data_IF_951128607553
#
_entry.id   IF_951128607553
#
_cell.length_a   1.000
_cell.length_b   1.000
_cell.length_c   1.000
_cell.angle_alpha   90.00
_cell.angle_beta   90.00
_cell.angle_gamma   90.00
#
_symmetry.space_group_name_H-M   'P 1'
#
loop_
_entity.id
_entity.type
_entity.pdbx_description
1 polymer ?
#
# COMPACT_ATOMS: atom_id res chain seq x y z
N UNK A 1 32.09 -52.62 -16.24
CA UNK A 1 32.64 -51.82 -16.87
C UNK A 1 32.51 -50.82 -18.09
N UNK A 2 31.46 -51.30 -18.61
CA UNK A 2 31.11 -50.05 -20.06
C UNK A 2 30.20 -48.80 -19.37
N UNK A 3 29.47 -49.20 -18.45
CA UNK A 3 28.85 -48.54 -17.70
C UNK A 3 29.10 -47.51 -16.71
N UNK A 4 30.02 -47.72 -16.02
CA UNK A 4 30.88 -47.08 -15.19
C UNK A 4 32.20 -45.86 -16.36
N UNK A 5 31.91 -46.52 -17.43
CA UNK A 5 33.38 -45.99 -18.17
C UNK A 5 32.41 -44.32 -18.93
N UNK A 6 30.95 -44.97 -19.39
CA UNK A 6 29.97 -44.13 -19.86
C UNK A 6 29.61 -42.65 -19.07
N UNK A 7 29.53 -43.28 -17.42
CA UNK A 7 29.13 -42.24 -16.12
C UNK A 7 30.54 -41.49 -16.13
N UNK A 8 31.84 -42.06 -16.31
CA UNK A 8 32.84 -40.68 -15.78
C UNK A 8 33.05 -39.69 -17.29
N UNK A 9 32.61 -40.53 -18.24
CA UNK A 9 32.76 -39.52 -19.65
C UNK A 9 31.28 -38.53 -19.77
N UNK A 10 30.16 -38.63 -19.14
CA UNK A 10 29.44 -37.81 -18.81
C UNK A 10 29.60 -36.54 -17.71
N UNK A 11 30.52 -36.84 -16.92
CA UNK A 11 31.06 -36.52 -15.34
C UNK A 11 31.93 -35.30 -16.15
N UNK A 12 32.84 -36.09 -16.91
CA UNK A 12 33.67 -34.62 -17.90
C UNK A 12 32.90 -34.28 -18.68
N UNK A 13 32.06 -34.11 -19.36
CA UNK A 13 31.51 -33.54 -20.05
C UNK A 13 30.25 -32.18 -19.65
N UNK A 14 30.00 -32.46 -18.46
CA UNK A 14 29.28 -31.54 -17.29
C UNK A 14 30.54 -30.50 -16.68
N UNK A 15 31.93 -31.26 -16.29
CA UNK A 15 32.50 -30.24 -16.17
C UNK A 15 33.22 -29.22 -17.21
N UNK A 16 33.24 -29.79 -18.23
CA UNK A 16 33.58 -28.59 -19.49
C UNK A 16 32.54 -27.63 -19.42
N UNK A 17 31.43 -27.84 -19.47
CA UNK A 17 30.28 -27.31 -20.17
C UNK A 17 30.12 -26.03 -18.82
N UNK A 18 30.32 -26.27 -17.87
CA UNK A 18 30.67 -25.51 -16.13
C UNK A 18 31.77 -24.76 -16.35
N UNK A 19 32.77 -25.11 -17.22
CA UNK A 19 34.25 -24.18 -17.33
C UNK A 19 33.79 -23.17 -18.68
N UNK A 20 32.71 -23.79 -18.95
CA UNK A 20 32.80 -22.64 -20.59
C UNK A 20 31.66 -21.72 -20.01
N UNK A 21 31.16 -22.15 -19.24
CA UNK A 21 30.15 -20.97 -18.81
C UNK A 21 30.32 -19.84 -17.88
N UNK A 22 31.64 -19.96 -17.42
CA UNK A 22 32.77 -19.50 -16.60
C UNK A 22 33.50 -18.48 -17.26
N UNK A 23 34.25 -19.03 -18.69
CA UNK A 23 35.27 -17.71 -19.32
C UNK A 23 34.44 -17.39 -20.26
N UNK A 24 32.65 -17.50 -21.00
CA UNK A 24 32.51 -16.77 -22.20
C UNK A 24 32.00 -15.47 -21.60
N UNK A 25 31.62 -14.68 -22.74
CA UNK A 25 31.18 -13.34 -22.35
C UNK A 25 29.64 -13.58 -21.95
N UNK A 26 28.84 -12.91 -21.04
CA UNK A 26 27.54 -13.17 -20.25
C UNK A 26 26.32 -13.28 -21.40
N UNK A 27 26.24 -12.35 -23.06
CA UNK A 27 25.46 -13.21 -23.67
C UNK A 27 25.50 -14.67 -24.41
N UNK A 28 26.73 -15.01 -24.70
CA UNK A 28 26.74 -16.29 -25.43
C UNK A 28 27.22 -17.36 -24.10
N UNK A 29 27.04 -17.19 -22.92
CA UNK A 29 27.30 -17.71 -21.53
C UNK A 29 25.39 -17.98 -21.46
N UNK A 30 24.77 -17.24 -21.67
CA UNK A 30 22.95 -17.22 -21.62
C UNK A 30 22.35 -17.92 -23.06
N UNK A 31 23.23 -17.97 -24.29
CA UNK A 31 23.04 -18.67 -25.28
C UNK A 31 23.04 -19.94 -25.06
N UNK A 32 24.03 -20.17 -24.68
CA UNK A 32 24.50 -22.03 -24.32
C UNK A 32 23.53 -22.24 -23.04
N UNK A 33 23.62 -21.25 -22.56
CA UNK A 33 22.57 -22.22 -21.18
C UNK A 33 20.77 -22.36 -21.88
N UNK A 34 20.77 -21.72 -22.53
CA UNK A 34 19.08 -21.88 -23.16
C UNK A 34 19.13 -23.52 -23.50
N UNK A 35 20.49 -23.65 -24.78
CA UNK A 35 20.15 -24.87 -25.36
C UNK A 35 20.62 -25.69 -24.31
N UNK A 36 21.59 -25.94 -23.46
CA UNK A 36 21.61 -27.06 -22.42
C UNK A 36 20.24 -26.95 -21.30
N UNK A 37 19.18 -26.29 -21.70
CA UNK A 37 18.03 -26.47 -21.32
C UNK A 37 16.91 -27.13 -22.38
N UNK A 38 17.32 -26.94 -23.53
CA UNK A 38 16.60 -27.74 -24.92
C UNK A 38 17.23 -29.08 -25.03
N UNK A 39 18.62 -29.24 -24.36
CA UNK A 39 19.20 -30.47 -24.72
C UNK A 39 18.94 -31.18 -23.78
N UNK A 40 19.09 -32.83 -24.63
CA UNK A 40 18.38 -34.19 -23.95
C UNK A 40 19.49 -34.39 -23.01
N UNK A 41 20.54 -34.55 -23.64
CA UNK A 41 22.01 -35.06 -23.02
C UNK A 41 23.50 -33.88 -23.43
N UNK A 42 23.90 -33.68 -22.17
CA UNK A 42 24.86 -32.45 -22.13
C UNK A 42 25.69 -32.52 -23.03
N UNK A 43 26.18 -33.19 -23.94
CA UNK A 43 27.26 -33.89 -24.78
C UNK A 43 26.69 -33.19 -25.64
N UNK A 44 25.75 -33.17 -26.02
CA UNK A 44 24.87 -32.14 -27.68
C UNK A 44 25.47 -30.81 -27.63
N UNK A 45 25.09 -30.24 -26.92
CA UNK A 45 24.81 -28.97 -26.59
C UNK A 45 26.13 -27.80 -26.71
N UNK A 46 27.94 -29.50 -26.71
CA UNK A 46 28.65 -28.43 -27.08
C UNK A 46 29.60 -29.02 -28.48
N UNK A 47 28.62 -29.75 -29.19
CA UNK A 47 29.08 -30.13 -30.47
C UNK A 47 28.61 -29.24 -32.06
N UNK A 48 28.20 -28.41 -31.65
CA UNK A 48 27.99 -27.08 -32.54
C UNK A 48 28.56 -25.85 -32.71
N UNK A 49 29.96 -25.58 -32.49
CA UNK A 49 30.46 -24.67 -32.12
C UNK A 49 31.19 -24.63 -33.71
N UNK A 50 30.84 -24.53 -34.69
CA UNK A 50 31.20 -24.04 -36.12
C UNK A 50 30.36 -23.69 -36.47
N UNK A 51 29.85 -22.23 -36.79
CA UNK A 51 28.95 -21.58 -37.67
C UNK A 51 30.20 -20.43 -37.57
N UNK A 52 30.46 -19.81 -38.86
CA UNK A 52 31.42 -18.15 -38.41
C UNK A 52 29.65 -17.03 -38.40
N UNK A 53 30.02 -15.93 -37.50
CA UNK A 53 29.67 -15.03 -37.52
C UNK A 53 28.88 -14.28 -38.71
N UNK A 54 27.82 -14.47 -38.86
CA UNK A 54 26.48 -13.64 -39.62
C UNK A 54 24.91 -13.79 -38.47
N UNK A 55 24.56 -12.85 -38.45
CA UNK A 55 23.20 -12.57 -37.78
C UNK A 55 23.60 -12.62 -36.38
N UNK A 56 23.87 -11.32 -35.82
CA UNK A 56 23.44 -11.24 -34.53
C UNK A 56 21.78 -10.70 -34.45
N UNK A 57 21.20 -11.81 -33.96
CA UNK A 57 20.19 -11.83 -33.44
C UNK A 57 20.06 -10.55 -32.01
N UNK A 58 19.65 -9.69 -32.36
CA UNK A 58 19.32 -8.94 -31.02
C UNK A 58 18.75 -9.57 -29.91
N UNK A 59 19.47 -9.50 -29.14
CA UNK A 59 18.20 -9.90 -27.92
C UNK A 59 16.63 -9.16 -28.11
N UNK A 60 15.39 -10.25 -27.44
CA UNK A 60 14.36 -9.09 -27.75
C UNK A 60 14.01 -8.02 -27.02
N UNK A 61 14.21 -6.83 -27.97
CA UNK A 61 13.98 -5.94 -27.29
C UNK A 61 12.47 -5.51 -27.15
N UNK A 62 11.88 -5.09 -25.97
CA UNK A 62 10.50 -4.80 -25.89
C UNK A 62 10.10 -3.99 -27.30
N UNK A 63 10.16 -4.63 -28.44
CA UNK A 63 9.81 -3.76 -29.52
C UNK A 63 8.02 -2.89 -29.23
N UNK A 64 8.61 -1.91 -29.46
CA UNK A 64 7.33 -0.67 -29.20
C UNK A 64 5.87 -1.55 -29.94
N UNK A 65 4.73 -1.20 -29.35
CA UNK A 65 3.52 -1.76 -30.35
C UNK A 65 3.26 -1.39 -31.15
N UNK A 66 3.01 -1.91 -32.53
CA UNK A 66 2.49 -1.57 -33.83
C UNK A 66 1.24 -0.73 -33.45
N UNK A 67 1.54 0.24 -34.52
CA UNK A 67 -0.43 0.82 -34.69
C UNK A 67 -1.44 0.02 -34.55
N UNK A 68 -0.92 -1.03 -35.03
CA UNK A 68 -2.75 -2.11 -35.33
C UNK A 68 -2.31 -3.15 -33.79
N UNK A 69 -1.70 -3.13 -32.72
CA UNK A 69 -1.69 -3.89 -31.68
C UNK A 69 -2.47 -3.54 -30.48
N UNK A 70 -3.99 -4.69 -30.39
CA UNK A 70 -4.72 -3.89 -29.04
C UNK A 70 -3.77 -3.38 -27.82
N UNK A 71 -2.81 -3.88 -27.52
CA UNK A 71 -2.30 -2.69 -26.62
C UNK A 71 -1.80 -1.11 -27.31
N UNK A 72 -2.03 -0.87 -28.09
CA UNK A 72 -1.54 0.54 -28.77
C UNK A 72 -3.12 0.71 -28.47
N UNK A 73 -3.78 0.52 -29.17
CA UNK A 73 -5.48 0.79 -28.75
C UNK A 73 -5.54 1.49 -27.22
N UNK A 74 -5.19 -0.12 -26.51
CA UNK A 74 -5.69 0.35 -24.79
C UNK A 74 -4.58 1.36 -24.31
N UNK A 75 -3.49 1.45 -24.73
CA UNK A 75 -2.43 3.09 -24.30
C UNK A 75 -3.24 4.32 -25.00
N UNK A 76 -3.96 4.09 -26.38
CA UNK A 76 -4.55 5.20 -26.77
C UNK A 76 -6.14 5.89 -25.75
N UNK A 77 -6.72 4.82 -25.81
CA UNK A 77 -7.95 4.86 -25.01
C UNK A 77 -7.89 5.08 -23.64
N UNK A 78 -6.40 4.24 -23.20
CA UNK A 78 -6.57 4.39 -21.70
C UNK A 78 -5.30 4.72 -21.18
N UNK A 79 -4.58 6.26 -21.39
CA UNK A 79 -2.74 6.16 -21.38
C UNK A 79 -2.42 6.32 -19.54
N UNK A 80 -3.71 6.40 -18.92
CA UNK A 80 -3.39 6.51 -17.28
C UNK A 80 -2.97 4.86 -16.94
N UNK A 81 -3.84 4.06 -17.60
CA UNK A 81 -3.88 2.38 -16.89
C UNK A 81 -2.86 1.56 -18.05
N UNK A 82 -2.40 2.09 -18.99
CA UNK A 82 -1.62 0.91 -20.00
C UNK A 82 -0.59 2.32 -20.65
N UNK A 83 0.42 3.23 -19.93
CA UNK A 83 1.31 4.40 -19.53
C UNK A 83 2.59 3.00 -20.56
N UNK A 84 2.79 4.39 -22.10
CA UNK A 84 4.02 3.71 -22.83
C UNK A 84 5.50 3.02 -22.14
N UNK A 85 5.96 2.29 -22.16
CA UNK A 85 7.15 1.75 -21.31
C UNK A 85 7.99 2.12 -22.41
N UNK A 86 8.59 3.64 -22.03
CA UNK A 86 9.55 3.55 -22.65
C UNK A 86 11.14 3.14 -22.08
N UNK A 87 11.72 2.06 -23.16
CA UNK A 87 13.05 1.16 -22.96
C UNK A 87 13.88 2.56 -22.81
N UNK A 88 13.83 2.76 -21.22
CA UNK A 88 15.67 3.41 -20.33
C UNK A 88 16.93 2.41 -20.67
N UNK A 89 17.31 2.94 -21.08
CA UNK A 89 18.87 1.62 -21.23
C UNK A 89 19.13 2.44 -19.64
N UNK A 90 19.26 1.48 -18.79
CA UNK A 90 19.69 1.60 -17.68
C UNK A 90 20.83 1.25 -17.54
N UNK A 91 22.09 1.98 -17.61
CA UNK A 91 23.25 1.66 -17.25
C UNK A 91 23.75 0.63 -16.21
N UNK A 92 23.34 -0.21 -16.19
CA UNK A 92 23.73 -1.22 -15.24
C UNK A 92 25.02 -1.41 -14.48
N UNK A 93 25.25 -0.90 -13.11
CA UNK A 93 26.40 -1.35 -12.31
C UNK A 93 26.33 -1.62 -10.78
N UNK A 94 24.65 -1.44 -10.49
CA UNK A 94 24.63 -2.43 -9.29
C UNK A 94 23.35 -2.58 -8.69
N UNK A 95 22.46 -3.88 -8.89
CA UNK A 95 21.53 -4.55 -8.86
C UNK A 95 20.67 -3.92 -7.33
N UNK A 96 21.35 -3.68 -6.21
CA UNK A 96 21.00 -3.01 -5.25
C UNK A 96 20.26 -1.32 -5.11
N UNK A 97 20.30 -0.85 -6.13
CA UNK A 97 19.70 0.80 -5.91
C UNK A 97 18.57 0.34 -6.75
N UNK A 98 18.19 -0.77 -7.22
CA UNK A 98 16.32 -1.07 -7.83
C UNK A 98 15.88 -1.82 -6.92
N UNK A 99 16.06 -2.25 -5.68
CA UNK A 99 15.38 -2.55 -4.52
C UNK A 99 14.94 -1.13 -3.67
N UNK A 100 15.52 0.03 -3.82
CA UNK A 100 15.27 0.86 -2.47
C UNK A 100 13.97 1.84 -3.08
N UNK A 101 13.31 1.39 -4.45
CA UNK A 101 11.89 1.93 -5.05
C UNK A 101 10.90 1.21 -5.19
N UNK A 102 10.96 -0.29 -4.56
CA UNK A 102 9.66 -0.62 -4.20
C UNK A 102 8.72 -0.37 -3.08
N UNK A 103 8.97 0.99 -2.22
CA UNK A 103 8.15 1.06 -1.26
C UNK A 103 7.82 2.61 -2.74
N UNK A 104 5.90 2.99 -2.23
CA UNK A 104 5.61 4.30 -2.38
C UNK A 104 5.23 4.59 -3.86
N UNK A 105 3.95 3.59 -4.19
CA UNK A 105 3.04 4.26 -5.11
C UNK A 105 2.64 5.27 -4.51
N UNK A 106 2.58 6.51 -4.15
CA UNK A 106 1.44 7.71 -3.80
C UNK A 106 2.22 8.28 -2.96
N UNK A 107 3.65 9.47 -3.48
CA UNK A 107 3.85 10.64 -2.77
C UNK A 107 4.52 11.65 -3.65
N UNK A 108 3.62 12.79 -4.44
CA UNK A 108 4.28 13.50 -4.86
C UNK A 108 5.27 14.02 -4.02
N UNK A 109 7.45 13.91 -4.26
CA UNK A 109 7.82 14.77 -3.29
C UNK A 109 7.74 15.69 -3.66
N UNK A 110 7.44 16.81 -2.42
CA UNK A 110 7.33 18.13 -2.69
C UNK A 110 8.78 18.74 -2.41
N UNK A 111 9.15 19.08 -3.61
CA UNK A 111 10.60 19.90 -3.46
C UNK A 111 10.78 20.57 -2.50
N UNK A 112 11.96 20.34 -1.52
CA UNK A 112 12.94 20.61 -0.24
C UNK A 112 13.59 21.76 -0.73
N UNK A 113 13.32 23.14 -1.26
CA UNK A 113 13.76 24.33 -1.02
C UNK A 113 14.38 24.47 -0.25
N UNK A 114 15.60 23.86 -0.01
CA UNK A 114 16.68 24.43 0.97
C UNK A 114 17.17 26.04 1.14
N UNK A 115 16.26 27.02 1.75
CA UNK A 115 17.04 28.53 2.00
C UNK A 115 17.69 28.40 3.04
N UNK A 116 19.02 28.69 2.66
CA UNK A 116 19.93 29.28 3.60
C UNK A 116 19.83 30.25 3.60
N UNK A 117 20.21 30.93 4.79
CA UNK A 117 21.10 32.58 4.99
C UNK A 117 20.39 34.31 4.97
N UNK A 118 20.61 35.07 5.93
CA UNK A 118 21.07 35.70 6.20
C UNK A 118 21.03 37.14 4.98
N UNK A 119 20.40 37.98 5.10
CA UNK A 119 21.04 39.55 5.18
C UNK A 119 21.74 40.54 4.12
N UNK A 120 20.77 41.26 3.52
CA UNK A 120 21.76 43.09 3.18
C UNK A 120 21.74 43.28 1.63
N UNK A 121 21.47 44.30 1.29
CA UNK A 121 21.41 45.02 0.12
C UNK A 121 20.97 45.00 -1.22
N UNK A 122 20.09 45.93 -1.33
CA UNK A 122 19.84 46.48 -3.14
C UNK A 122 20.91 47.73 -4.05
N UNK A 123 20.68 48.28 -5.45
CA UNK A 123 19.42 47.85 -6.09
C UNK A 123 20.19 47.84 -7.91
N UNK A 124 19.22 47.57 -8.33
CA UNK A 124 19.13 48.54 -9.31
C UNK A 124 19.61 47.07 -11.21
N UNK A 125 18.34 47.33 -12.25
CA UNK A 125 18.50 47.03 -13.72
C UNK A 125 18.29 46.35 -14.38
N UNK A 126 17.23 46.14 -15.28
CA UNK A 126 17.30 46.37 -16.81
C UNK A 126 17.00 44.69 -17.20
N UNK A 127 15.41 44.59 -17.72
CA UNK A 127 15.33 43.68 -18.70
C UNK A 127 15.94 42.70 -19.81
N UNK A 128 15.38 42.08 -20.20
CA UNK A 128 15.09 40.59 -21.32
C UNK A 128 13.87 39.79 -21.11
N UNK A 129 13.04 40.12 -22.06
CA UNK A 129 12.05 38.80 -21.72
C UNK A 129 12.11 37.74 -22.55
N UNK A 130 11.37 36.77 -22.66
CA UNK A 130 10.64 35.92 -23.59
C UNK A 130 9.90 34.95 -23.41
N UNK A 131 9.40 35.13 -23.86
CA UNK A 131 7.40 34.01 -23.60
C UNK A 131 7.41 32.53 -23.89
N UNK A 132 6.52 32.61 -22.90
CA UNK A 132 6.26 30.73 -23.51
C UNK A 132 5.13 30.57 -22.57
N UNK A 133 3.65 30.45 -23.28
CA UNK A 133 2.37 29.96 -23.30
C UNK A 133 1.54 30.11 -21.53
N UNK A 134 0.96 30.77 -21.73
CA UNK A 134 -0.41 30.86 -20.60
C UNK A 134 -1.22 30.25 -20.70
N UNK A 135 -1.38 29.04 -20.01
CA UNK A 135 -2.67 27.88 -19.99
C UNK A 135 -3.61 28.98 -19.12
N UNK A 136 -4.10 28.92 -19.91
CA UNK A 136 -5.77 29.51 -18.95
C UNK A 136 -6.21 28.02 -18.86
N UNK A 137 -6.60 27.88 -17.37
CA UNK A 137 -7.62 26.86 -16.62
C UNK A 137 -7.81 28.61 -15.68
N UNK A 138 -8.20 28.71 -15.87
CA UNK A 138 -9.24 29.73 -14.40
C UNK A 138 -10.16 28.12 -14.16
N UNK A 139 -9.85 28.10 -12.91
CA UNK A 139 -10.85 27.42 -11.25
C UNK A 139 -10.64 28.98 -10.80
N UNK A 140 -12.18 29.74 -11.63
CA UNK A 140 -12.74 30.43 -10.72
C UNK A 140 -13.50 29.74 -9.27
N UNK A 141 -12.76 29.20 -8.40
CA UNK A 141 -13.57 28.37 -7.23
C UNK A 141 -13.29 29.40 -6.15
N UNK A 142 -14.35 30.05 -5.49
CA UNK A 142 -14.36 30.94 -4.01
C UNK A 142 -13.57 30.09 -3.33
N UNK A 143 -12.33 31.33 -2.83
CA UNK A 143 -12.09 30.80 -1.59
C UNK A 143 -12.77 31.95 -0.76
N UNK A 144 -14.16 31.37 0.19
CA UNK A 144 -14.19 32.67 0.68
C UNK A 144 -13.31 31.62 2.13
N UNK A 145 -12.91 32.35 3.05
CA UNK A 145 -12.13 32.06 3.85
C UNK A 145 -12.05 30.74 4.87
N UNK A 146 -11.49 30.25 5.97
CA UNK A 146 -11.80 28.84 6.19
C UNK A 146 -12.63 28.72 7.21
N UNK A 147 -14.03 28.64 6.76
CA UNK A 147 -15.06 28.55 7.61
C UNK A 147 -15.01 26.91 8.20
N UNK A 148 -14.44 26.32 8.77
CA UNK A 148 -14.23 24.83 9.08
C UNK A 148 -15.62 24.21 9.37
N UNK A 149 -15.92 24.07 8.28
CA UNK A 149 -17.07 23.47 8.75
C UNK A 149 -17.00 21.70 8.37
N UNK A 150 -17.06 21.12 10.02
CA UNK A 150 -17.15 19.85 9.76
C UNK A 150 -17.90 18.85 9.11
N UNK A 151 -17.16 17.66 8.63
CA UNK A 151 -18.52 16.67 7.74
C UNK A 151 -19.83 16.62 8.76
N UNK A 152 -19.68 16.36 10.42
CA UNK A 152 -20.67 16.19 11.00
C UNK A 152 -20.79 17.79 11.72
N UNK A 153 -21.39 18.10 12.37
CA UNK A 153 -21.65 19.26 13.45
C UNK A 153 -21.39 18.78 14.55
N UNK A 154 -21.64 17.77 14.66
CA UNK A 154 -21.92 17.38 16.50
C UNK A 154 -20.17 17.38 16.78
N UNK A 155 -19.07 17.20 15.96
CA UNK A 155 -17.70 17.07 16.26
C UNK A 155 -17.38 18.61 17.00
N UNK A 156 -18.26 20.07 16.98
CA UNK A 156 -18.14 20.75 17.74
C UNK A 156 -17.64 20.44 19.30
N UNK A 157 -18.52 19.50 19.68
CA UNK A 157 -18.99 18.64 20.87
C UNK A 157 -18.12 17.98 21.52
N UNK A 158 -16.77 17.64 20.42
CA UNK A 158 -15.81 16.69 20.93
C UNK A 158 -14.73 16.90 21.94
N UNK A 159 -14.98 15.96 23.09
CA UNK A 159 -14.00 16.01 24.05
C UNK A 159 -13.19 15.14 24.34
N UNK A 160 -12.06 15.20 23.86
CA UNK A 160 -11.18 14.44 23.06
C UNK A 160 -10.16 13.89 25.14
N UNK A 161 -9.82 14.71 25.71
CA UNK A 161 -9.74 13.93 26.71
C UNK A 161 -10.41 12.69 27.92
N UNK A 162 -11.21 12.56 27.34
CA UNK A 162 -12.12 11.17 27.27
C UNK A 162 -11.57 9.86 26.83
N UNK A 163 -10.83 10.12 25.93
CA UNK A 163 -10.43 8.98 24.65
C UNK A 163 -8.71 8.74 24.69
N UNK A 164 -8.19 9.96 25.12
CA UNK A 164 -6.58 9.54 25.13
C UNK A 164 -6.08 10.44 25.59
N UNK A 165 -4.79 9.98 26.02
CA UNK A 165 -3.84 10.57 27.23
C UNK A 165 -2.77 11.35 25.99
N UNK A 166 -2.79 11.51 24.76
CA UNK A 166 -1.77 12.10 24.09
C UNK A 166 -2.22 13.72 23.80
N UNK A 167 -1.91 14.38 24.24
CA UNK A 167 -2.11 15.98 24.09
C UNK A 167 -2.37 16.47 22.99
N UNK A 168 -3.81 16.65 22.70
CA UNK A 168 -4.20 17.03 21.47
C UNK A 168 -5.55 18.16 21.85
N UNK A 169 -5.68 18.68 20.88
CA UNK A 169 -6.82 19.94 21.08
C UNK A 169 -8.05 19.28 20.44
N UNK A 170 -9.32 19.31 21.47
CA UNK A 170 -10.60 19.07 20.58
C UNK A 170 -10.92 19.71 19.08
N UNK A 171 -10.34 21.09 18.30
CA UNK A 171 -10.82 21.17 17.26
C UNK A 171 -9.80 20.51 16.34
N UNK A 172 -8.12 20.35 16.54
CA UNK A 172 -7.54 19.41 15.70
C UNK A 172 -8.19 17.91 15.80
N UNK A 173 -8.33 17.37 16.67
CA UNK A 173 -9.00 16.13 16.44
C UNK A 173 -10.33 16.06 16.10
N UNK A 174 -11.12 16.97 16.02
CA UNK A 174 -12.47 17.29 15.01
C UNK A 174 -11.85 17.19 13.62
N UNK A 175 -11.08 18.03 13.30
CA UNK A 175 -10.42 18.51 12.19
C UNK A 175 -9.86 17.41 11.41
N UNK A 176 -9.47 16.23 11.97
CA UNK A 176 -8.43 14.98 11.87
C UNK A 176 -9.28 14.63 11.35
N UNK A 177 -10.62 13.94 12.67
CA UNK A 177 -11.71 12.95 12.69
C UNK A 177 -12.96 13.08 10.77
N UNK A 178 -12.68 14.59 11.20
CA UNK A 178 -13.26 14.96 9.55
C UNK A 178 -13.40 14.45 8.28
N UNK A 179 -11.38 14.92 8.25
CA UNK A 179 -10.50 14.55 7.07
C UNK A 179 -10.99 13.23 6.50
N UNK A 180 -10.68 12.21 8.10
CA UNK A 180 -10.96 10.93 7.59
C UNK A 180 -11.98 10.58 6.95
N UNK A 181 -13.37 10.75 7.67
CA UNK A 181 -14.53 10.09 7.35
C UNK A 181 -14.85 10.67 5.85
N UNK A 182 -14.34 12.25 5.53
CA UNK A 182 -14.50 12.27 4.02
C UNK A 182 -13.45 11.69 2.59
N UNK A 183 -12.24 11.63 3.47
CA UNK A 183 -11.48 11.35 2.36
C UNK A 183 -11.07 9.62 2.51
N UNK A 184 -10.77 9.11 3.88
CA UNK A 184 -10.54 7.53 3.84
C UNK A 184 -11.68 6.22 4.58
N UNK A 185 -12.80 7.10 5.19
CA UNK A 185 -13.56 6.39 4.92
C UNK A 185 -14.58 5.78 4.08
N UNK A 186 -14.76 6.28 3.11
CA UNK A 186 -15.55 5.62 1.80
C UNK A 186 -14.75 4.07 1.16
N UNK A 187 -13.38 4.25 1.57
CA UNK A 187 -12.68 3.18 1.17
C UNK A 187 -12.61 2.21 2.16
N UNK A 188 -12.22 2.63 3.56
CA UNK A 188 -11.92 1.48 4.49
C UNK A 188 -13.23 1.09 5.10
N UNK A 189 -13.93 1.45 5.18
CA UNK A 189 -15.17 1.36 5.87
C UNK A 189 -15.41 1.01 7.45
N UNK A 190 -14.50 0.92 7.96
CA UNK A 190 -14.25 -0.25 8.68
C UNK A 190 -14.90 0.17 10.36
N UNK A 191 -16.13 0.80 10.20
CA UNK A 191 -17.40 1.07 11.04
C UNK A 191 -17.97 1.84 10.48
N UNK A 192 -19.11 2.11 11.06
CA UNK A 192 -20.54 3.09 10.90
C UNK A 192 -19.73 4.28 11.67
N UNK A 193 -19.67 5.67 10.30
CA UNK A 193 -19.57 7.30 10.50
C UNK A 193 -20.65 7.49 11.67
N UNK A 194 -21.84 7.12 11.26
CA UNK A 194 -22.82 8.07 12.23
C UNK A 194 -22.75 7.51 14.05
N UNK A 195 -22.52 6.43 13.79
CA UNK A 195 -22.80 5.63 15.23
C UNK A 195 -21.62 5.59 16.00
N UNK A 196 -20.18 5.83 15.41
CA UNK A 196 -18.96 5.75 15.81
C UNK A 196 -19.06 7.44 16.57
N UNK A 197 -19.32 8.50 15.85
CA UNK A 197 -19.75 10.03 15.95
C UNK A 197 -20.54 10.58 16.94
N UNK A 198 -21.59 9.51 17.25
CA UNK A 198 -22.28 9.92 18.23
C UNK A 198 -22.06 9.16 19.87
N UNK A 199 -21.38 8.14 19.62
CA UNK A 199 -20.38 7.78 20.78
C UNK A 199 -19.45 8.48 20.94
N UNK A 200 -18.70 8.69 20.35
CA UNK A 200 -17.84 9.68 20.49
C UNK A 200 -17.62 10.88 21.45
N UNK A 201 -19.08 11.24 20.59
CA UNK A 201 -18.91 12.73 21.30
C UNK A 201 -20.36 12.85 22.97
N UNK A 202 -20.50 11.51 23.05
CA UNK A 202 -21.58 11.32 23.86
C UNK A 202 -20.46 10.87 25.02
N UNK A 203 -19.43 10.29 24.89
CA UNK A 203 -18.59 9.84 25.91
C UNK A 203 -19.05 7.95 26.21
N UNK A 204 -19.82 7.41 25.01
CA UNK A 204 -20.39 6.18 24.84
C UNK A 204 -19.62 5.10 24.52
N UNK A 205 -19.52 3.97 24.66
CA UNK A 205 -18.44 2.93 24.60
C UNK A 205 -18.91 1.84 23.60
N UNK A 206 -20.37 1.90 23.16
CA UNK A 206 -20.69 1.03 22.06
C UNK A 206 -20.11 0.68 20.72
N UNK A 207 -19.89 1.78 20.16
CA UNK A 207 -19.59 1.86 18.70
C UNK A 207 -18.47 3.01 18.60
N UNK A 208 -17.60 3.28 19.54
CA UNK A 208 -16.31 3.96 20.12
C UNK A 208 -15.81 3.49 21.11
N UNK A 209 -14.81 3.68 21.29
CA UNK A 209 -13.94 3.01 22.45
C UNK A 209 -12.17 4.03 22.28
N UNK A 210 -11.75 3.58 23.45
CA UNK A 210 -10.28 4.35 23.54
C UNK A 210 -9.00 4.05 22.60
N UNK A 211 -9.12 2.42 22.58
CA UNK A 211 -8.36 1.95 21.86
C UNK A 211 -8.67 2.08 20.00
N UNK A 212 -10.29 2.12 19.85
CA UNK A 212 -10.54 2.87 18.39
C UNK A 212 -10.25 4.02 17.88
N UNK A 213 -10.76 5.08 19.10
CA UNK A 213 -9.89 6.43 18.74
C UNK A 213 -8.56 6.71 18.40
N UNK A 214 -7.85 6.05 19.40
CA UNK A 214 -6.12 6.05 19.53
C UNK A 214 -5.56 5.68 18.08
N UNK A 215 -6.29 4.56 17.83
CA UNK A 215 -5.75 3.68 16.63
C UNK A 215 -6.05 4.64 15.15
N UNK A 216 -7.55 5.17 15.26
CA UNK A 216 -7.80 5.73 13.60
C UNK A 216 -6.61 7.06 14.06
N UNK A 217 -6.65 7.81 15.44
CA UNK A 217 -6.28 9.06 14.90
C UNK A 217 -4.39 8.84 14.62
N UNK A 218 -4.38 7.70 14.86
CA UNK A 218 -2.72 7.20 14.60
C UNK A 218 -2.61 7.29 13.10
N UNK A 219 -3.53 6.74 12.36
CA UNK A 219 -3.86 6.72 11.19
C UNK A 219 -4.03 8.02 10.51
N UNK A 220 -5.00 8.65 10.77
CA UNK A 220 -5.74 9.82 10.04
C UNK A 220 -4.74 11.14 10.37
N UNK A 221 -3.98 11.02 11.58
CA UNK A 221 -3.07 12.37 11.96
C UNK A 221 -2.10 12.47 10.70
N UNK A 222 -1.76 10.76 9.89
CA UNK A 222 -0.50 10.89 9.08
C UNK A 222 -1.06 10.75 7.72
N UNK A 223 -2.22 11.16 7.53
CA UNK A 223 -2.76 11.59 5.96
C UNK A 223 -2.94 13.13 6.41
N UNK A 224 -3.56 13.95 7.14
CA UNK A 224 -4.22 15.01 7.59
C UNK A 224 -2.19 15.70 7.71
N UNK A 225 -1.14 15.13 8.07
CA UNK A 225 0.14 16.02 7.51
C UNK A 225 0.24 16.92 6.42
N UNK A 226 -0.42 16.21 5.70
CA UNK A 226 -0.44 17.20 4.36
C UNK A 226 -0.60 18.77 4.24
N UNK A 227 -1.89 18.74 5.59
CA UNK A 227 -2.59 20.13 5.94
C UNK A 227 -1.82 20.68 7.20
N UNK A 228 -1.55 20.02 8.00
CA UNK A 228 -0.97 20.04 9.61
C UNK A 228 0.58 19.89 9.47
N UNK A 229 1.44 19.63 9.22
CA UNK A 229 2.97 19.06 9.78
C UNK A 229 2.76 18.29 10.48
N UNK A 230 2.19 18.83 11.79
CA UNK A 230 2.47 18.81 13.24
C UNK A 230 1.97 17.58 13.58
N UNK A 231 1.03 17.12 12.78
CA UNK A 231 -0.14 15.76 12.99
C UNK A 231 1.18 14.54 12.88
N UNK A 232 1.81 14.85 11.90
CA UNK A 232 2.63 13.57 11.80
C UNK A 232 3.52 12.99 12.62
N UNK A 233 3.94 13.82 13.42
CA UNK A 233 4.53 13.37 15.19
C UNK A 233 3.47 12.62 15.65
N UNK A 234 2.51 13.18 15.74
CA UNK A 234 1.35 12.83 16.67
C UNK A 234 0.53 11.67 16.25
N UNK A 235 0.61 10.91 15.02
CA UNK A 235 0.49 10.01 14.75
C UNK A 235 1.65 8.60 15.28
N UNK A 236 2.93 8.80 15.51
CA UNK A 236 3.37 7.91 16.33
C UNK A 236 3.01 8.21 17.94
N UNK A 237 2.66 9.46 18.50
CA UNK A 237 2.32 8.72 19.81
C UNK A 237 0.96 8.27 20.17
N UNK A 238 -0.08 8.38 19.07
CA UNK A 238 -1.33 8.00 19.12
C UNK A 238 -0.98 6.21 18.83
N UNK A 239 -0.20 5.71 17.96
CA UNK A 239 -0.12 4.92 18.25
C UNK A 239 0.75 3.39 19.64
N UNK A 240 1.42 4.79 19.50
CA UNK A 240 1.89 4.02 21.32
C UNK A 240 1.12 3.76 22.00
N UNK A 241 0.13 4.90 22.40
CA UNK A 241 -1.25 5.15 22.94
C UNK A 241 -1.84 3.65 22.83
N UNK A 242 -2.50 3.37 21.61
CA UNK A 242 -2.99 2.78 21.12
C UNK A 242 -2.52 1.45 21.13
N UNK A 243 -1.47 1.15 21.15
CA UNK A 243 -0.33 0.02 21.40
C UNK A 243 -0.64 -0.81 22.74
N UNK A 244 -0.52 0.28 24.04
CA UNK A 244 -0.54 0.27 25.25
C UNK A 244 -1.94 -0.09 25.59
N UNK A 245 -3.06 0.28 25.12
CA UNK A 245 -4.39 0.06 25.19
C UNK A 245 -4.76 -1.62 24.67
N UNK A 246 -3.82 -2.24 23.53
CA UNK A 246 -4.33 -3.19 23.18
C UNK A 246 -3.98 -4.32 23.74
N UNK A 247 -2.19 -4.00 24.31
CA UNK A 247 -1.92 -5.02 25.57
C UNK A 247 -3.08 -5.22 26.94
N UNK A 248 -3.23 -3.69 27.32
CA UNK A 248 -3.51 -3.95 28.66
C UNK A 248 -5.16 -3.83 28.52
N UNK A 249 -6.24 -3.73 28.05
CA UNK A 249 -7.40 -4.81 27.95
C UNK A 249 -7.62 -6.40 27.51
N UNK A 250 -8.67 -6.72 28.57
CA UNK A 250 -9.27 -8.27 28.21
C UNK A 250 -9.57 -7.89 26.68
N UNK A 251 -8.68 -9.48 25.87
CA UNK A 251 -9.04 -9.51 24.43
C UNK A 251 -10.66 -9.90 24.68
N UNK A 252 -11.64 -8.89 24.65
CA UNK A 252 -12.49 -8.89 24.62
C UNK A 252 -13.53 -8.58 22.73
N UNK A 253 -14.02 -9.91 22.39
CA UNK A 253 -14.38 -9.81 20.88
C UNK A 253 -15.32 -8.46 20.76
N UNK A 254 -15.08 -7.55 20.92
CA UNK A 254 -16.00 -6.02 20.34
C UNK A 254 -15.40 -5.90 18.45
N UNK A 255 -17.13 -5.38 18.28
CA UNK A 255 -16.69 -4.16 17.13
C UNK A 255 -15.49 -3.66 17.06
N UNK A 256 -15.44 -2.75 17.95
CA UNK A 256 -14.38 -1.64 18.13
C UNK A 256 -13.24 -2.26 17.68
N UNK A 257 -12.55 -3.23 18.52
CA UNK A 257 -11.58 -4.20 18.89
C UNK A 257 -11.27 -4.59 17.39
N UNK A 258 -12.32 -5.18 16.41
CA UNK A 258 -11.67 -5.42 15.30
C UNK A 258 -11.11 -4.55 14.71
N UNK A 259 -12.11 -3.36 14.41
CA UNK A 259 -11.75 -2.16 13.33
C UNK A 259 -10.69 -0.99 14.40
N UNK A 260 -9.85 -1.20 15.31
CA UNK A 260 -8.94 -0.63 16.27
C UNK A 260 -7.39 -1.56 15.56
N UNK A 261 -7.73 -3.18 15.41
CA UNK A 261 -6.73 -3.88 15.27
C UNK A 261 -6.75 -3.25 13.26
N UNK A 262 -7.11 -3.30 12.57
CA UNK A 262 -6.95 -3.05 11.26
C UNK A 262 -6.12 -1.66 11.24
N UNK A 263 -7.08 -0.39 11.74
CA UNK A 263 -6.32 0.92 11.95
C UNK A 263 -4.99 0.59 12.52
N UNK A 264 -4.80 -0.32 13.39
CA UNK A 264 -3.11 0.01 14.30
C UNK A 264 -2.25 -1.34 13.41
N UNK A 265 -2.81 -1.87 12.14
CA UNK A 265 -2.26 -2.80 10.92
C UNK A 265 -1.93 -1.78 10.12
N UNK A 266 -2.88 -1.21 9.53
CA UNK A 266 -2.53 0.22 8.77
C UNK A 266 -1.42 1.45 9.34
N UNK A 267 -1.46 1.22 10.58
CA UNK A 267 -0.38 2.62 10.87
C UNK A 267 0.73 1.82 11.61
N UNK A 268 1.21 0.93 11.91
CA UNK A 268 2.34 0.13 12.11
C UNK A 268 3.20 0.24 10.30
N UNK A 269 2.13 -0.55 9.25
CA UNK A 269 2.59 -0.74 8.03
C UNK A 269 3.22 0.78 7.39
N UNK A 270 2.74 2.05 8.03
CA UNK A 270 3.27 2.87 7.90
C UNK A 270 3.92 3.65 8.61
N UNK A 271 4.40 3.12 9.80
CA UNK A 271 5.36 3.64 10.40
C UNK A 271 6.77 2.25 9.93
N UNK A 272 6.73 1.53 9.10
CA UNK A 272 7.80 0.46 8.55
C UNK A 272 7.56 -0.64 9.69
N UNK A 273 7.05 -0.77 10.71
CA UNK A 273 6.76 -2.08 11.55
C UNK A 273 5.63 -3.35 11.01
N UNK A 274 6.61 -4.18 9.92
CA UNK A 274 5.77 -4.45 9.00
C UNK A 274 5.32 -5.93 9.82
N UNK A 275 6.18 -6.51 10.95
CA UNK A 275 6.10 -7.78 11.75
C UNK A 275 4.87 -7.21 12.57
N UNK A 276 4.56 -6.25 13.13
CA UNK A 276 4.01 -5.86 13.89
C UNK A 276 2.29 -5.91 13.00
N UNK A 277 2.36 -4.90 12.21
CA UNK A 277 0.95 -4.80 11.41
C UNK A 277 0.72 -6.41 10.83
N UNK A 278 1.33 -7.27 10.25
CA UNK A 278 0.76 -8.05 9.97
C UNK A 278 0.18 -9.36 11.11
N UNK A 279 0.72 -9.17 12.54
CA UNK A 279 0.41 -9.47 13.97
C UNK A 279 -1.40 -8.75 13.70
N UNK A 280 -1.16 -7.84 14.12
CA UNK A 280 -2.61 -6.82 14.20
C UNK A 280 -3.83 -7.52 13.29
N UNK A 281 -3.14 -7.36 12.04
CA UNK A 281 -4.26 -7.88 11.29
C UNK A 281 -4.65 -9.10 11.39
N UNK A 282 -4.30 -10.08 11.53
CA UNK A 282 -4.08 -11.69 11.52
C UNK A 282 -5.22 -11.44 12.64
N UNK A 283 -4.86 -11.04 13.72
CA UNK A 283 -5.60 -10.97 15.21
C UNK A 283 -7.04 -10.32 14.86
N UNK A 284 -7.00 -9.50 14.11
CA UNK A 284 -8.49 -8.83 14.08
C UNK A 284 -8.77 -10.10 13.27
N UNK A 285 -8.69 -10.41 11.89
CA UNK A 285 -9.69 -11.64 11.27
C UNK A 285 -9.92 -12.48 11.63
N UNK A 286 -8.84 -13.07 12.75
CA UNK A 286 -9.18 -14.36 13.88
C UNK A 286 -10.29 -13.59 14.66
N UNK A 287 -10.39 -12.79 15.41
CA UNK A 287 -11.78 -12.35 16.56
C UNK A 287 -12.75 -11.81 15.26
N UNK A 288 -13.14 -11.16 13.54
CA UNK A 288 -14.37 -11.21 13.14
C UNK A 288 -14.38 -12.33 12.68
N UNK A 289 -13.78 -13.27 12.81
CA UNK A 289 -14.05 -14.91 12.37
C UNK A 289 -14.99 -15.40 13.04
N UNK A 290 -14.31 -15.55 14.69
CA UNK A 290 -15.09 -15.62 15.83
C UNK A 290 -16.32 -15.05 16.00
N UNK A 291 -15.93 -13.93 15.98
CA UNK A 291 -17.84 -13.11 16.27
C UNK A 291 -18.59 -13.35 14.51
N UNK A 292 -18.67 -14.39 13.76
CA UNK A 292 -19.27 -14.67 12.75
C UNK A 292 -19.40 -13.45 12.02
N UNK A 293 -18.56 -12.71 12.09
CA UNK A 293 -18.65 -11.60 10.67
C UNK A 293 -18.16 -11.94 9.38
N UNK A 294 -17.47 -12.79 9.32
CA UNK A 294 -17.12 -13.13 7.80
C UNK A 294 -15.95 -14.43 7.71
N UNK A 295 -16.07 -15.22 6.68
CA UNK A 295 -15.15 -16.29 6.46
C UNK A 295 -16.06 -17.39 7.31
N UNK A 296 -17.12 -17.13 7.66
CA UNK A 296 -18.15 -18.62 8.20
C UNK A 296 -19.09 -18.88 7.40
N UNK A 297 -19.78 -20.26 7.41
CA UNK A 297 -20.67 -20.25 6.72
C UNK A 297 -22.00 -19.92 7.81
N UNK A 298 -23.20 -19.54 6.26
CA UNK A 298 -24.10 -18.97 6.85
C UNK A 298 -24.94 -19.51 8.42
N UNK A 299 -24.79 -20.57 8.63
CA UNK A 299 -25.55 -21.36 10.08
C UNK A 299 -24.38 -20.82 11.18
N UNK A 300 -23.22 -20.17 11.28
CA UNK A 300 -22.31 -19.60 12.17
C UNK A 300 -21.94 -17.93 12.04
N UNK A 301 -22.72 -17.23 11.39
CA UNK A 301 -22.95 -15.75 10.73
C UNK A 301 -23.57 -14.83 12.15
N UNK A 302 -22.86 -13.83 11.95
CA UNK A 302 -23.13 -12.86 13.03
C UNK A 302 -25.23 -12.51 12.82
N UNK A 303 -25.27 -12.42 11.62
CA UNK A 303 -26.69 -12.36 11.55
C UNK A 303 -27.39 -12.69 12.93
N UNK A 304 -26.98 -14.34 13.32
CA UNK A 304 -27.64 -14.97 14.48
C UNK A 304 -27.97 -14.07 15.41
N UNK A 305 -27.20 -13.73 16.00
CA UNK A 305 -27.07 -13.35 17.06
C UNK A 305 -27.36 -11.48 17.46
N UNK A 306 -27.53 -10.86 16.42
CA UNK A 306 -27.45 -9.19 15.88
C UNK A 306 -28.78 -8.86 16.30
N UNK A 307 -29.81 -9.84 16.78
CA UNK A 307 -31.43 -9.49 16.26
C UNK A 307 -31.97 -8.55 15.33
N UNK A 308 -33.10 -8.13 15.50
CA UNK A 308 -33.74 -6.90 14.71
C UNK A 308 -32.75 -5.35 15.28
N UNK A 309 -32.10 -5.82 16.10
CA UNK A 309 -31.26 -4.39 16.57
C UNK A 309 -30.59 -3.36 15.41
N UNK A 310 -31.25 -2.98 14.98
CA UNK A 310 -31.03 -2.24 13.56
C UNK A 310 -29.15 -1.27 13.49
N UNK A 311 -29.31 -1.06 14.70
CA UNK A 311 -27.77 -0.12 14.70
C UNK A 311 -26.47 -1.15 14.72
N UNK A 312 -26.80 -2.33 15.53
CA UNK A 312 -25.98 -3.33 16.19
C UNK A 312 -25.43 -4.05 14.51
N UNK A 313 -27.02 -3.92 13.53
CA UNK A 313 -26.16 -4.38 12.35
C UNK A 313 -25.41 -3.89 11.58
N UNK A 314 -26.05 -2.51 11.68
CA UNK A 314 -25.50 -1.49 10.70
C UNK A 314 -23.61 -1.73 11.37
N UNK A 315 -23.33 -1.66 12.02
CA UNK A 315 -22.33 -1.58 12.76
C UNK A 315 -20.96 -2.49 12.70
N UNK A 316 -21.99 -4.15 12.52
CA UNK A 316 -21.54 -5.16 12.13
C UNK A 316 -21.24 -5.20 10.99
N UNK A 317 -22.11 -5.00 9.69
CA UNK A 317 -22.02 -4.81 8.72
C UNK A 317 -20.81 -4.31 8.28
N UNK A 318 -20.66 -3.19 8.61
CA UNK A 318 -19.48 -2.12 8.60
C UNK A 318 -17.85 -2.51 8.80
N UNK A 319 -18.22 -3.13 10.09
CA UNK A 319 -16.82 -3.88 9.99
C UNK A 319 -16.21 -5.14 9.90
N UNK A 320 -17.33 -6.06 8.99
CA UNK A 320 -17.30 -7.00 8.68
C UNK A 320 -16.84 -6.91 7.01
N UNK A 321 -17.42 -5.79 6.57
CA UNK A 321 -17.64 -5.14 4.85
C UNK A 321 -15.88 -4.57 4.76
N UNK A 322 -15.71 -3.60 5.84
CA UNK A 322 -14.38 -2.74 5.88
C UNK A 322 -13.40 -3.61 5.75
N UNK A 323 -13.18 -4.58 7.06
CA UNK A 323 -12.33 -5.61 7.00
C UNK A 323 -12.30 -6.61 5.99
N UNK A 324 -13.03 -6.98 5.42
CA UNK A 324 -12.90 -8.10 4.18
C UNK A 324 -12.28 -6.94 3.41
N UNK A 325 -12.90 -6.00 2.68
CA UNK A 325 -12.65 -5.12 1.63
C UNK A 325 -11.16 -4.63 1.82
N UNK A 326 -10.49 -4.27 3.38
CA UNK A 326 -9.21 -4.24 3.36
C UNK A 326 -8.32 -5.09 3.10
N UNK A 327 -9.14 -6.43 3.66
CA UNK A 327 -7.98 -8.02 3.69
C UNK A 327 -7.57 -8.04 2.53
N UNK A 328 -8.82 -7.63 1.71
CA UNK A 328 -9.03 -8.49 0.18
C UNK A 328 -7.87 -7.39 -0.94
N UNK A 329 -7.89 -6.01 -0.82
CA UNK A 329 -6.89 -5.35 -1.26
C UNK A 329 -5.73 -5.56 -0.87
N UNK A 330 -5.23 -6.13 0.35
CA UNK A 330 -3.98 -6.42 0.80
C UNK A 330 -3.63 -7.64 0.45
N UNK A 331 -4.47 -8.06 0.07
CA UNK A 331 -4.20 -9.66 -0.27
C UNK A 331 -3.97 -9.82 -2.04
N UNK A 332 -4.34 -8.93 -2.64
CA UNK A 332 -3.89 -8.29 -4.07
C UNK A 332 -2.53 -8.10 -4.55
N UNK A 333 -2.11 -7.16 -3.21
CA UNK A 333 -0.70 -6.33 -3.03
C UNK A 333 0.52 -7.61 -2.97
N UNK A 334 0.12 -8.49 -1.94
CA UNK A 334 1.28 -9.53 -1.24
C UNK A 334 0.74 -10.69 -2.05
N UNK A 335 -0.14 -10.89 -3.14
CA UNK A 335 -0.66 -12.34 -3.77
C UNK A 335 -0.85 -13.49 -2.30
N UNK A 336 -1.49 -12.90 -1.74
CA UNK A 336 -1.93 -13.68 -0.56
C UNK A 336 -3.25 -14.19 -0.43
N UNK A 337 -4.14 -15.45 0.10
CA UNK A 337 -5.48 -15.51 0.69
C UNK A 337 -5.61 -15.38 1.80
N UNK A 338 -6.71 -14.50 2.90
CA UNK A 338 -6.63 -14.81 3.92
C UNK A 338 -7.87 -14.48 4.40
N UNK A 339 -8.84 -14.12 3.90
CA UNK A 339 -10.56 -14.67 4.06
C UNK A 339 -10.64 -14.87 2.46
N UNK A 340 -11.36 -16.60 2.79
CA UNK A 340 -12.06 -17.00 1.79
C UNK A 340 -13.58 -16.42 1.06
N UNK A 341 -13.99 -16.12 2.57
CA UNK A 341 -15.63 -16.13 1.62
C UNK A 341 -16.36 -14.66 2.40
N UNK A 342 -17.00 -13.85 1.50
CA UNK A 342 -17.53 -12.24 1.55
C UNK A 342 -18.51 -12.84 3.26
N UNK A 343 -18.61 -11.65 3.99
CA UNK A 343 -19.36 -11.12 4.95
C UNK A 343 -20.68 -11.55 4.24
N UNK A 344 -21.77 -12.33 5.32
CA UNK A 344 -23.40 -12.75 5.36
C UNK A 344 -24.32 -11.60 5.52
N UNK A 345 -23.66 -9.85 6.31
CA UNK A 345 -24.26 -9.38 6.72
C UNK A 345 -24.51 -8.29 5.52
N UNK A 346 -25.44 -7.74 5.43
CA UNK A 346 -26.16 -6.71 4.62
C UNK A 346 -25.29 -5.78 4.10
#
# INVERSE_FOLDING_TARGET
MESLRRENDNLKSSAEIVDQLKSLPEQDALDLLDRLREAAEPSDALTLHEKPIAERSTAPQLVAPTQSSLEFELMIRHPISYPTLISTELPFRNPEHLLCSAGTLGFIPARRSRRTAKVSDAPDSSSGGTSAFRSEFSSEGVFGGPTSSFCDPSLRHLQMRKWTKVPITDELAANVISSYLQIDHPLLGLFDADLFVKDLVSGQQYFCSSLLVNALLSWACQSYSHVEPETAAMSLLFFEEAEALWFQEPRVELLTTVSASQFLSLAASCHGRETQSVAFLKEGIHMGRRMGLFGVPAAGSAQQWLDDHTDWVKAASHTAWGVFCWVTFRCLHFQTGQIESPPHLP
#
